data_IF_926838242367
#
_entry.id   IF_926838242367
#
_cell.length_a   1.000
_cell.length_b   1.000
_cell.length_c   1.000
_cell.angle_alpha   90.00
_cell.angle_beta   90.00
_cell.angle_gamma   90.00
#
_symmetry.space_group_name_H-M   'P 1'
#
loop_
_entity.id
_entity.type
_entity.pdbx_description
1 polymer ?
#
# COMPACT_ATOMS: atom_id res chain seq x y z
N UNK A 1 22.71 19.55 -10.59
CA UNK A 1 21.51 19.32 -10.06
C UNK A 1 20.90 18.59 -11.04
N UNK A 2 20.63 16.97 -10.68
CA UNK A 2 20.14 16.36 -12.27
C UNK A 2 18.38 16.67 -11.92
N UNK A 3 17.65 17.27 -13.16
CA UNK A 3 16.30 17.54 -13.22
C UNK A 3 15.59 15.98 -13.52
N UNK A 4 15.03 16.06 -12.05
CA UNK A 4 14.20 14.98 -12.39
C UNK A 4 12.94 15.31 -13.15
N UNK A 5 12.98 14.04 -14.22
CA UNK A 5 11.68 14.36 -15.62
C UNK A 5 10.43 13.86 -15.18
N UNK A 6 9.19 14.02 -14.43
CA UNK A 6 7.98 13.17 -14.05
C UNK A 6 7.39 13.48 -15.57
N UNK A 7 7.14 12.06 -15.90
CA UNK A 7 6.05 11.65 -17.22
C UNK A 7 4.28 11.39 -16.79
N UNK A 8 3.46 11.39 -16.86
CA UNK A 8 2.14 11.21 -16.47
C UNK A 8 1.59 10.04 -17.19
N UNK A 9 1.49 9.09 -16.97
CA UNK A 9 1.21 7.92 -17.67
C UNK A 9 -0.43 7.36 -17.62
N UNK A 10 -0.93 6.93 -18.56
CA UNK A 10 -2.09 5.95 -18.14
C UNK A 10 -1.72 4.62 -18.44
N UNK A 11 -2.67 3.73 -17.96
CA UNK A 11 -2.27 2.13 -17.58
C UNK A 11 -2.18 1.67 -18.78
N UNK A 12 -3.15 2.02 -20.22
CA UNK A 12 -3.03 1.21 -21.57
C UNK A 12 -1.56 1.84 -21.80
N UNK A 13 -1.18 2.40 -21.64
CA UNK A 13 0.63 3.36 -22.47
C UNK A 13 1.47 2.54 -21.30
N UNK A 14 1.75 2.18 -20.56
CA UNK A 14 2.71 1.78 -19.12
C UNK A 14 3.08 0.39 -20.22
N UNK A 15 2.92 -0.41 -20.94
CA UNK A 15 3.99 -1.08 -21.26
C UNK A 15 4.87 -0.65 -22.66
N UNK A 16 4.32 0.14 -23.12
CA UNK A 16 4.44 0.53 -24.53
C UNK A 16 5.83 1.45 -24.24
N UNK A 17 5.71 2.53 -22.75
CA UNK A 17 6.63 3.36 -22.09
C UNK A 17 7.28 2.81 -21.24
N UNK A 18 7.37 1.46 -20.40
CA UNK A 18 8.34 0.64 -20.13
C UNK A 18 9.38 -0.02 -21.49
N UNK A 19 8.77 -0.13 -22.48
CA UNK A 19 9.48 -1.26 -23.58
C UNK A 19 10.27 -0.11 -24.28
N UNK A 20 9.95 1.04 -24.81
CA UNK A 20 10.42 2.09 -24.89
C UNK A 20 11.99 2.48 -24.05
N UNK A 21 11.35 2.54 -22.47
CA UNK A 21 12.96 2.85 -21.19
C UNK A 21 13.57 1.63 -21.68
N UNK A 22 13.40 0.14 -21.86
CA UNK A 22 14.52 -0.95 -22.36
C UNK A 22 15.11 -0.44 -23.44
N UNK A 23 14.50 -0.50 -24.41
CA UNK A 23 15.03 -0.31 -25.63
C UNK A 23 16.29 0.83 -25.79
N UNK A 24 16.06 1.78 -25.12
CA UNK A 24 16.94 3.58 -24.73
C UNK A 24 18.05 2.49 -23.99
N UNK A 25 17.78 1.63 -23.07
CA UNK A 25 18.81 1.38 -22.65
C UNK A 25 18.63 1.59 -20.80
N UNK A 26 17.62 1.89 -20.47
CA UNK A 26 17.48 2.44 -19.46
C UNK A 26 16.90 1.30 -18.43
N UNK A 27 17.79 1.33 -17.22
CA UNK A 27 17.77 0.48 -16.12
C UNK A 27 16.32 0.94 -15.17
N UNK A 28 15.56 0.28 -14.46
CA UNK A 28 14.48 0.12 -13.56
C UNK A 28 15.27 0.11 -12.25
N UNK A 29 14.97 1.65 -11.96
CA UNK A 29 15.48 1.55 -10.23
C UNK A 29 14.57 1.63 -9.25
N UNK A 30 13.62 1.62 -9.14
CA UNK A 30 12.23 1.20 -8.19
C UNK A 30 11.15 1.54 -9.05
N UNK A 31 10.31 0.36 -7.90
CA UNK A 31 8.14 1.21 -8.62
C UNK A 31 8.08 2.02 -7.14
N UNK A 32 7.76 2.61 -7.07
CA UNK A 32 6.80 3.33 -5.47
C UNK A 32 5.31 3.05 -5.31
N UNK A 33 4.71 2.64 -4.46
CA UNK A 33 3.58 3.65 -4.42
C UNK A 33 2.70 4.48 -3.25
N UNK A 34 2.12 5.41 -3.26
CA UNK A 34 1.58 6.40 -2.56
C UNK A 34 0.19 6.37 -2.67
N UNK A 35 -0.60 5.84 -1.08
CA UNK A 35 -1.81 5.78 -1.01
C UNK A 35 -2.44 7.46 -1.05
N UNK A 36 -3.40 8.25 -1.83
CA UNK A 36 -3.80 9.09 -2.01
C UNK A 36 -5.36 8.80 -1.48
N UNK A 37 -6.17 10.16 -1.14
CA UNK A 37 -7.38 10.41 -0.85
C UNK A 37 -8.42 9.40 -2.14
N UNK A 38 -8.70 8.40 -2.06
CA UNK A 38 -9.53 7.63 -3.46
C UNK A 38 -8.60 7.30 -4.35
N UNK A 39 -7.21 7.25 -4.39
CA UNK A 39 -6.44 7.19 -5.56
C UNK A 39 -5.37 6.38 -5.30
N UNK A 40 -4.80 5.56 -5.78
CA UNK A 40 -3.19 4.79 -5.53
C UNK A 40 -2.10 5.54 -6.72
N UNK A 41 -1.22 6.25 -6.31
CA UNK A 41 -0.05 6.83 -7.29
C UNK A 41 1.25 5.92 -7.31
N UNK A 42 0.91 5.60 -8.87
CA UNK A 42 2.48 4.37 -8.45
C UNK A 42 3.76 5.34 -9.42
N UNK A 43 4.83 5.26 -8.99
CA UNK A 43 5.53 5.85 -9.47
C UNK A 43 6.99 4.95 -10.59
N UNK A 44 7.37 4.54 -11.31
CA UNK A 44 8.37 3.78 -12.14
C UNK A 44 9.39 4.72 -12.69
N UNK A 45 10.52 4.52 -11.81
CA UNK A 45 11.46 5.26 -11.51
C UNK A 45 12.57 4.58 -12.47
N UNK A 46 13.18 5.26 -13.48
CA UNK A 46 14.30 4.77 -14.59
C UNK A 46 15.45 5.47 -14.76
N UNK A 47 16.28 5.17 -15.06
CA UNK A 47 18.10 6.02 -15.16
C UNK A 47 18.50 5.52 -16.33
N UNK A 48 19.28 6.46 -17.02
CA UNK A 48 19.79 6.65 -17.73
C UNK A 48 20.90 7.37 -17.91
N UNK A 49 22.70 7.05 -17.68
CA UNK A 49 23.56 7.99 -17.31
C UNK A 49 22.72 8.75 -16.59
N UNK A 50 22.89 8.30 -15.33
CA UNK A 50 22.70 9.27 -13.95
C UNK A 50 21.43 10.22 -14.21
N UNK A 51 20.65 10.10 -15.30
CA UNK A 51 19.33 11.06 -15.58
C UNK A 51 18.40 10.07 -15.05
N UNK A 52 17.87 10.59 -13.70
CA UNK A 52 16.44 10.06 -13.06
C UNK A 52 14.97 10.33 -14.15
N UNK A 53 14.48 9.38 -14.99
CA UNK A 53 13.14 9.83 -15.30
C UNK A 53 11.89 8.92 -14.50
N UNK A 54 10.74 9.72 -14.47
CA UNK A 54 10.25 8.73 -13.26
C UNK A 54 8.33 8.73 -14.30
N UNK A 55 7.95 7.75 -14.81
CA UNK A 55 6.88 7.65 -15.10
C UNK A 55 5.53 7.58 -13.88
N UNK A 56 4.55 8.34 -13.95
CA UNK A 56 3.75 8.30 -13.16
C UNK A 56 2.45 7.68 -13.23
N UNK A 57 1.43 7.53 -12.65
CA UNK A 57 0.61 6.48 -13.26
C UNK A 57 -0.40 6.32 -11.70
N UNK A 58 -2.30 7.34 -11.84
CA UNK A 58 -2.33 7.12 -10.97
C UNK A 58 -3.88 6.19 -11.32
N UNK A 59 -4.20 5.90 -10.47
CA UNK A 59 -5.29 4.27 -10.37
C UNK A 59 -6.18 4.65 -9.25
N UNK A 60 -7.08 4.24 -9.44
CA UNK A 60 -8.28 4.31 -8.48
C UNK A 60 -8.26 3.59 -7.50
N UNK A 61 -8.47 3.88 -6.04
CA UNK A 61 -8.24 3.00 -4.35
C UNK A 61 -9.31 1.55 -4.71
N UNK A 62 -10.09 1.33 -5.66
CA UNK A 62 -10.82 0.59 -6.34
C UNK A 62 -10.40 -0.71 -6.99
N UNK A 63 -10.53 -2.15 -6.79
CA UNK A 63 -10.24 -2.87 -7.84
C UNK A 63 -9.38 -2.59 -9.06
N UNK A 64 -8.53 -2.01 -8.83
CA UNK A 64 -7.20 -1.95 -10.23
C UNK A 64 -6.65 -2.62 -9.96
N UNK A 65 -6.56 -2.91 -12.12
CA UNK A 65 -5.66 -3.78 -12.49
C UNK A 65 -4.66 -3.06 -12.79
N UNK A 66 -3.20 -3.64 -12.68
CA UNK A 66 -2.02 -3.12 -12.91
C UNK A 66 -1.67 -4.74 -14.62
N UNK A 67 -1.13 -3.90 -15.37
CA UNK A 67 -0.23 -4.66 -15.90
C UNK A 67 0.78 -5.13 -15.87
N UNK A 68 1.60 -6.38 -15.69
CA UNK A 68 2.97 -6.89 -14.94
C UNK A 68 4.02 -6.34 -16.05
N UNK A 69 4.94 -5.69 -15.54
CA UNK A 69 6.19 -5.11 -15.99
C UNK A 69 7.73 -5.99 -16.03
N UNK A 70 7.70 -7.38 -15.20
CA UNK A 70 8.24 -8.47 -15.25
C UNK A 70 8.49 -9.08 -16.04
N UNK A 71 8.32 -9.31 -17.47
CA UNK A 71 8.71 -9.98 -18.28
C UNK A 71 9.76 -8.93 -19.29
N UNK A 72 9.56 -7.12 -18.95
CA UNK A 72 10.53 -6.70 -19.39
C UNK A 72 12.21 -6.07 -18.31
N UNK A 73 11.14 -6.00 -17.29
CA UNK A 73 12.36 -5.67 -16.33
C UNK A 73 12.22 -7.00 -14.93
N UNK A 74 12.96 -8.52 -14.94
CA UNK A 74 12.88 -8.98 -13.88
C UNK A 74 12.67 -8.71 -12.58
N UNK A 75 13.72 -7.51 -12.16
CA UNK A 75 13.61 -7.16 -11.57
C UNK A 75 12.05 -6.17 -10.19
N UNK A 76 11.38 -6.43 -11.61
CA UNK A 76 10.18 -5.70 -11.07
C UNK A 76 9.04 -6.63 -10.13
N UNK A 77 9.62 -7.96 -10.52
CA UNK A 77 8.54 -8.63 -9.97
C UNK A 77 8.94 -8.78 -7.75
N UNK A 78 9.77 -8.39 -7.75
CA UNK A 78 9.51 -8.24 -5.81
C UNK A 78 8.79 -6.41 -6.14
N UNK A 79 8.65 -5.67 -6.64
CA UNK A 79 7.84 -4.51 -5.86
C UNK A 79 6.69 -4.62 -6.60
N UNK A 80 6.28 -5.77 -7.32
CA UNK A 80 4.90 -5.93 -8.03
C UNK A 80 4.26 -6.48 -7.19
N UNK A 81 4.66 -7.46 -6.44
CA UNK A 81 4.17 -8.57 -5.24
C UNK A 81 4.38 -7.67 -3.95
N UNK A 82 5.24 -6.36 -3.61
CA UNK A 82 5.52 -5.68 -2.50
C UNK A 82 3.84 -4.61 -2.73
N UNK A 83 3.25 -4.10 -3.73
CA UNK A 83 2.87 -3.20 -4.22
C UNK A 83 1.18 -3.85 -4.07
N UNK A 84 1.17 -5.36 -4.41
CA UNK A 84 -0.05 -6.45 -4.31
C UNK A 84 -0.22 -6.26 -2.85
N UNK A 85 0.60 -6.92 -2.03
CA UNK A 85 0.75 -7.46 -0.47
C UNK A 85 0.50 -5.99 0.14
N UNK A 86 0.93 -4.79 -0.21
CA UNK A 86 1.09 -3.75 0.80
C UNK A 86 -0.10 -3.15 0.29
N UNK A 87 -0.92 -2.53 -0.79
CA UNK A 87 -1.81 -1.94 -1.26
C UNK A 87 -3.03 -2.22 -1.70
N UNK A 88 -2.82 -3.53 -1.94
CA UNK A 88 -4.35 -4.29 -2.65
C UNK A 88 -4.01 -4.09 -4.16
N UNK A 89 -3.24 -4.04 -4.62
CA UNK A 89 -3.73 -3.06 -6.32
C UNK A 89 -3.19 -5.10 -7.02
N UNK A 90 -4.14 -5.57 -7.46
CA UNK A 90 -4.15 -6.70 -8.25
C UNK A 90 -2.78 -6.48 -9.94
N UNK A 91 -1.54 -7.19 -10.20
CA UNK A 91 -0.91 -7.08 -11.05
C UNK A 91 -1.25 -8.34 -12.20
N UNK A 92 -1.85 -8.50 -13.23
CA UNK A 92 -2.00 -9.61 -14.15
C UNK A 92 -0.76 -9.79 -14.83
N UNK A 93 -0.14 -10.88 -14.89
CA UNK A 93 0.93 -11.78 -15.98
C UNK A 93 2.38 -11.80 -14.87
N UNK A 94 2.06 -12.13 -13.93
CA UNK A 94 3.59 -11.89 -12.96
C UNK A 94 4.12 -12.65 -13.41
N UNK A 95 5.58 -12.63 -13.45
CA UNK A 95 6.30 -13.91 -13.62
C UNK A 95 6.16 -14.60 -12.74
N UNK A 96 6.27 -14.32 -11.25
CA UNK A 96 6.49 -15.22 -10.23
C UNK A 96 5.61 -14.48 -9.20
N UNK A 97 4.85 -15.07 -9.19
CA UNK A 97 3.32 -14.38 -7.57
C UNK A 97 3.38 -15.34 -6.33
N UNK A 98 3.69 -14.39 -5.42
CA UNK A 98 4.29 -15.17 -3.82
C UNK A 98 2.27 -15.41 -3.86
N UNK A 99 1.68 -14.79 -4.08
CA UNK A 99 -0.06 -14.91 -4.18
C UNK A 99 -0.42 -14.51 -2.40
N UNK A 100 0.01 -12.97 -2.02
CA UNK A 100 -0.28 -12.53 -0.82
C UNK A 100 0.59 -12.80 0.28
N UNK A 101 2.08 -13.26 -0.17
CA UNK A 101 2.71 -13.83 1.12
C UNK A 101 4.62 -13.84 0.95
N UNK A 102 4.39 -12.46 0.22
CA UNK A 102 5.67 -12.00 -0.26
C UNK A 102 5.84 -11.17 1.16
N UNK A 103 4.99 -10.50 2.19
CA UNK A 103 5.40 -9.51 3.44
C UNK A 103 4.17 -10.70 4.15
N UNK A 104 5.27 -10.53 5.95
CA UNK A 104 3.85 -11.18 6.62
C UNK A 104 3.96 -9.65 7.33
N UNK A 105 2.46 -9.82 7.25
CA UNK A 105 1.88 -8.43 7.74
C UNK A 105 0.69 -8.85 8.77
N UNK A 106 0.38 -8.28 9.84
CA UNK A 106 -0.46 -8.43 11.13
C UNK A 106 -1.49 -8.10 10.26
N UNK A 107 -1.98 -6.85 9.73
CA UNK A 107 -3.06 -7.11 8.68
C UNK A 107 -3.13 -6.74 7.38
N UNK A 108 -3.65 -7.74 6.56
CA UNK A 108 -3.57 -7.79 5.02
C UNK A 108 -3.94 -6.02 4.23
N UNK A 109 -3.46 -5.50 3.33
CA UNK A 109 -3.17 -4.31 2.62
C UNK A 109 -3.35 -3.12 3.71
N UNK A 110 -1.85 -3.20 4.17
CA UNK A 110 -1.42 -2.32 5.40
C UNK A 110 -1.77 -0.67 4.76
N UNK A 111 -1.86 -0.49 3.71
CA UNK A 111 -1.73 0.75 2.83
C UNK A 111 -2.96 0.84 2.03
N UNK A 112 -3.63 -0.30 1.24
CA UNK A 112 -4.93 -0.52 0.73
C UNK A 112 -5.72 0.49 1.37
N UNK A 113 -6.78 1.11 0.37
CA UNK A 113 -8.41 1.28 0.98
C UNK A 113 -8.67 0.61 1.20
N UNK A 114 -8.80 0.17 2.68
CA UNK A 114 -9.58 -0.02 3.63
C UNK A 114 -10.77 0.47 3.58
N UNK A 115 -11.75 0.36 3.10
CA UNK A 115 -12.97 1.07 3.71
C UNK A 115 -13.01 1.16 5.26
N UNK A 116 -12.83 2.08 6.08
CA UNK A 116 -12.56 2.26 7.48
C UNK A 116 -14.04 1.54 7.78
N UNK A 117 -14.25 -0.15 7.83
CA UNK A 117 -14.92 -0.04 8.85
C UNK A 117 -14.52 0.42 10.15
N UNK A 118 -15.32 1.39 10.99
CA UNK A 118 -15.17 1.50 12.43
C UNK A 118 -15.53 0.16 12.93
N UNK A 119 -14.44 -1.11 13.04
CA UNK A 119 -14.26 -1.89 14.46
C UNK A 119 -14.23 -1.11 15.39
N UNK A 120 -14.60 -0.72 15.88
CA UNK A 120 -14.56 -0.68 17.62
C UNK A 120 -13.48 -1.22 18.09
N UNK A 121 -12.70 -0.63 18.91
CA UNK A 121 -11.29 -0.50 19.24
C UNK A 121 -11.71 -1.84 20.47
N UNK A 122 -10.98 -2.97 20.32
CA UNK A 122 -10.57 -3.97 21.27
C UNK A 122 -8.80 -3.82 21.79
N UNK A 123 -8.86 -3.19 22.65
CA UNK A 123 -8.10 -3.07 23.43
C UNK A 123 -7.08 -3.89 23.72
N UNK A 124 -5.86 -4.61 23.10
CA UNK A 124 -5.17 -5.29 24.22
C UNK A 124 -4.43 -4.77 25.11
N UNK A 125 -5.08 -5.63 26.27
CA UNK A 125 -4.58 -4.97 27.83
C UNK A 125 -2.73 -5.22 27.58
N UNK A 126 -2.43 -4.15 28.13
CA UNK A 126 -1.07 -3.82 28.18
C UNK A 126 -1.04 -4.49 30.08
N UNK A 127 0.30 -5.22 29.92
CA UNK A 127 0.46 -5.63 31.44
C UNK A 127 1.14 -4.71 32.19
N UNK A 128 0.34 -4.33 33.48
CA UNK A 128 1.10 -3.50 34.46
C UNK A 128 0.75 -1.98 35.11
N UNK A 129 -0.33 -1.79 35.88
CA UNK A 129 -0.15 -0.84 36.87
C UNK A 129 -1.46 -0.93 38.20
N UNK A 130 -0.61 -1.22 39.24
CA UNK A 130 -1.33 -1.28 40.34
C UNK A 130 -2.71 -0.87 41.00
N UNK A 131 -3.72 -0.75 41.58
CA UNK A 131 -4.71 -0.79 42.75
C UNK A 131 -4.70 1.09 42.83
N UNK A 132 -6.42 1.28 42.34
CA UNK A 132 -6.40 2.11 43.34
C UNK A 132 -7.77 1.45 43.21
N UNK A 133 -8.66 1.33 44.84
CA UNK A 133 -9.69 1.06 45.40
C UNK A 133 -10.57 2.63 45.12
N UNK A 134 -11.59 2.13 45.03
CA UNK A 134 -12.40 3.23 45.24
C UNK A 134 -13.76 2.84 45.69
N UNK A 135 -14.38 2.51 46.79
CA UNK A 135 -15.37 2.33 47.23
C UNK A 135 -16.92 2.43 47.24
N UNK A 136 -17.62 1.54 47.10
CA UNK A 136 -19.17 2.11 46.71
C UNK A 136 -19.87 3.29 47.96
N UNK A 137 -20.35 3.89 47.27
CA UNK A 137 -21.03 5.03 48.58
C UNK A 137 -22.40 3.54 48.71
N UNK A 138 -23.32 3.99 50.27
CA UNK A 138 -24.31 3.76 50.58
C UNK A 138 -25.45 3.95 49.83
N UNK A 139 -26.50 3.18 49.46
CA UNK A 139 -27.83 3.43 48.98
C UNK A 139 -28.93 3.55 49.98
N UNK A 140 -29.52 4.77 50.09
CA UNK A 140 -30.22 5.08 51.31
C UNK A 140 -31.69 4.06 51.09
N UNK A 141 -31.63 3.71 51.80
CA UNK A 141 -33.27 2.61 51.77
C UNK A 141 -34.30 4.00 52.93
N UNK A 142 -35.58 4.29 51.99
CA UNK A 142 -36.74 4.71 52.69
C UNK A 142 -37.69 3.77 53.25
N UNK A 143 -38.20 3.51 54.50
CA UNK A 143 -38.69 2.82 55.13
C UNK A 143 -40.17 2.66 55.07
N UNK A 144 -41.00 1.53 55.57
CA UNK A 144 -41.76 1.00 55.87
C UNK A 144 -43.15 2.20 56.68
N UNK A 145 -44.22 2.38 56.16
CA UNK A 145 -45.02 2.26 57.01
C UNK A 145 -46.94 1.57 56.54
N UNK A 146 -46.91 0.85 57.61
CA UNK A 146 -48.43 0.70 57.60
C UNK A 146 -48.94 -0.15 56.51
#
# INVERSE_FOLDING_TARGET
>A
MSQEQIELITIDALLEKVRTKKDQGCRLVQISATQLPGQIELTYSFDLNSRLTNLRLSLPAVETRLPSISSIYGCAILYENEIHDLFNVKVDGLTVDFHGNFYKTAIKFPFGSTKVACASSAAAPAPGAATASCAPAPAANPGATK
#
